data_IF_724185992964
#
_entry.id   IF_724185992964
#
_cell.length_a   1.000
_cell.length_b   1.000
_cell.length_c   1.000
_cell.angle_alpha   90.00
_cell.angle_beta   90.00
_cell.angle_gamma   90.00
#
_symmetry.space_group_name_H-M   'P 1'
#
loop_
_entity.id
_entity.type
_entity.pdbx_description
1 polymer ?
#
# COMPACT_ATOMS: atom_id res chain seq x y z
N UNK A 1 7.74 -12.53 -8.98
CA UNK A 1 7.17 -11.81 -10.19
C UNK A 1 5.96 -11.14 -9.36
N UNK A 2 5.72 -9.60 -9.55
CA UNK A 2 4.87 -8.59 -8.79
C UNK A 2 4.13 -8.42 -9.62
N UNK A 3 2.43 -8.62 -9.15
CA UNK A 3 1.35 -8.25 -9.78
C UNK A 3 1.21 -7.20 -9.37
N UNK A 4 0.53 -5.75 -10.68
CA UNK A 4 0.41 -4.66 -9.96
C UNK A 4 -1.41 -4.14 -10.82
N UNK A 5 -1.89 -4.20 -9.79
CA UNK A 5 -3.45 -3.55 -9.79
C UNK A 5 -3.72 -2.17 -10.62
N UNK A 6 -3.17 -1.69 -11.46
CA UNK A 6 -3.45 -0.27 -12.03
C UNK A 6 -5.28 0.23 -11.98
N UNK A 7 -5.27 1.29 -11.43
CA UNK A 7 -6.45 1.74 -10.74
C UNK A 7 -6.57 3.13 -11.66
N UNK A 8 -6.06 2.88 -13.17
CA UNK A 8 -6.47 3.93 -14.27
C UNK A 8 -5.77 5.03 -13.60
N UNK A 9 -4.21 4.92 -13.56
CA UNK A 9 -3.51 6.25 -12.48
C UNK A 9 -2.27 6.04 -13.48
N UNK A 10 -2.21 7.88 -13.66
CA UNK A 10 -0.46 8.09 -14.43
C UNK A 10 0.55 7.47 -14.11
N UNK A 11 0.71 7.45 -12.60
CA UNK A 11 1.84 7.10 -11.69
C UNK A 11 2.02 5.71 -11.48
N UNK A 12 1.19 4.64 -11.82
CA UNK A 12 1.87 3.10 -12.04
C UNK A 12 2.69 3.08 -12.68
N UNK A 13 2.90 3.41 -13.82
CA UNK A 13 4.45 2.91 -14.25
C UNK A 13 5.74 3.42 -13.63
N UNK A 14 5.67 5.14 -13.11
CA UNK A 14 6.33 5.07 -12.19
C UNK A 14 7.05 4.06 -11.20
N UNK A 15 5.69 3.45 -10.59
CA UNK A 15 5.32 2.32 -9.77
C UNK A 15 6.18 0.99 -9.72
N UNK A 16 5.93 0.96 -11.20
CA UNK A 16 6.44 -0.34 -12.17
C UNK A 16 8.29 -0.41 -12.53
N UNK A 17 7.93 0.83 -12.77
CA UNK A 17 9.79 1.21 -13.18
C UNK A 17 10.16 1.28 -12.14
N UNK A 18 9.90 1.27 -10.85
CA UNK A 18 11.30 1.03 -9.66
C UNK A 18 10.99 -0.38 -8.96
N UNK A 19 10.03 -0.82 -9.56
CA UNK A 19 10.17 -2.37 -8.98
C UNK A 19 10.94 -2.98 -9.95
N UNK A 20 10.80 -2.39 -11.69
CA UNK A 20 12.18 -2.66 -12.09
C UNK A 20 13.25 -2.83 -12.09
N UNK A 21 13.95 -1.51 -11.76
CA UNK A 21 14.88 -0.72 -10.95
C UNK A 21 15.51 -2.45 -9.80
N UNK A 22 14.38 -2.64 -9.12
CA UNK A 22 14.76 -3.53 -7.69
C UNK A 22 14.95 -5.08 -8.73
N UNK A 23 15.19 -5.63 -10.13
CA UNK A 23 15.48 -6.65 -10.47
C UNK A 23 13.76 -7.27 -10.50
N UNK A 24 12.55 -7.11 -10.38
CA UNK A 24 11.35 -7.48 -9.96
C UNK A 24 10.87 -7.90 -11.61
N UNK A 25 10.41 -8.90 -11.66
CA UNK A 25 9.19 -9.19 -12.90
C UNK A 25 8.17 -8.77 -12.78
N UNK A 26 7.82 -7.38 -13.27
CA UNK A 26 6.46 -7.18 -13.07
C UNK A 26 5.06 -6.93 -14.02
N UNK A 27 4.10 -7.65 -13.72
CA UNK A 27 2.80 -7.77 -14.71
C UNK A 27 1.94 -6.57 -14.12
N UNK A 28 1.60 -6.09 -14.78
CA UNK A 28 0.03 -5.19 -14.68
C UNK A 28 -0.91 -5.57 -15.67
N UNK A 29 -2.23 -5.41 -14.64
CA UNK A 29 -3.27 -5.64 -15.04
C UNK A 29 -4.45 -4.39 -14.90
N UNK A 30 -5.13 -3.96 -15.34
CA UNK A 30 -6.58 -2.80 -14.98
C UNK A 30 -7.13 -3.41 -13.92
N UNK A 31 -7.90 -2.67 -13.09
CA UNK A 31 -8.82 -2.83 -12.16
C UNK A 31 -9.83 -4.05 -12.68
N UNK A 32 -10.31 -3.33 -13.79
CA UNK A 32 -11.63 -4.42 -14.43
C UNK A 32 -11.30 -5.34 -15.48
N UNK A 33 -9.94 -5.87 -15.70
CA UNK A 33 -9.27 -6.74 -16.62
C UNK A 33 -8.78 -7.92 -16.12
N UNK A 34 -8.79 -7.97 -15.24
CA UNK A 34 -8.28 -9.21 -14.57
C UNK A 34 -9.37 -9.99 -13.42
N UNK A 35 -9.61 -11.18 -13.18
CA UNK A 35 -10.35 -11.92 -12.12
C UNK A 35 -9.35 -12.36 -11.15
N UNK A 36 -10.17 -13.23 -9.89
CA UNK A 36 -9.54 -13.88 -8.68
C UNK A 36 -8.62 -15.07 -9.54
N UNK A 37 -10.01 -15.83 -10.04
CA UNK A 37 -9.04 -16.90 -10.92
C UNK A 37 -7.63 -16.95 -11.76
N UNK A 38 -7.54 -15.66 -12.74
CA UNK A 38 -6.95 -15.39 -13.27
C UNK A 38 -5.02 -15.09 -12.27
N UNK A 39 -5.59 -14.28 -11.18
CA UNK A 39 -4.44 -13.80 -10.39
C UNK A 39 -4.04 -15.64 -9.68
N UNK A 40 -4.95 -15.90 -9.19
CA UNK A 40 -4.57 -17.54 -9.08
C UNK A 40 -3.36 -18.43 -9.73
N UNK A 41 -3.97 -18.52 -11.06
CA UNK A 41 -3.17 -19.29 -11.98
C UNK A 41 -1.61 -18.06 -12.65
N UNK A 42 -1.97 -16.88 -12.08
CA UNK A 42 -0.34 -16.33 -12.06
C UNK A 42 0.54 -16.93 -11.23
N UNK A 43 0.04 -16.80 -10.21
CA UNK A 43 0.38 -16.77 -8.74
C UNK A 43 2.07 -16.34 -8.45
N UNK A 44 1.74 -14.72 -8.43
CA UNK A 44 2.56 -13.55 -8.03
C UNK A 44 2.78 -13.90 -6.54
N UNK A 45 4.25 -13.30 -6.02
CA UNK A 45 4.72 -13.55 -4.76
C UNK A 45 4.69 -12.16 -4.17
N UNK A 46 4.26 -11.23 -4.95
CA UNK A 46 3.57 -10.29 -4.06
C UNK A 46 1.73 -9.49 -5.12
N UNK A 47 1.64 -8.90 -4.43
CA UNK A 47 0.38 -7.93 -5.34
C UNK A 47 0.40 -6.36 -4.50
N UNK A 48 0.68 -5.31 -5.56
CA UNK A 48 1.02 -4.41 -5.36
C UNK A 48 -0.77 -3.45 -6.16
N UNK A 49 -1.39 -2.78 -5.11
CA UNK A 49 -2.48 -2.05 -5.78
C UNK A 49 -2.40 -0.61 -5.94
N UNK A 50 -2.58 0.01 -7.03
CA UNK A 50 -1.73 1.69 -7.43
C UNK A 50 -2.87 2.58 -6.87
N UNK A 51 -2.32 3.78 -6.72
CA UNK A 51 -3.11 4.75 -6.85
C UNK A 51 -3.96 4.65 -7.80
N UNK A 52 -4.92 5.80 -7.86
CA UNK A 52 -6.19 5.99 -8.36
C UNK A 52 -7.34 7.11 -8.20
N UNK A 53 -7.77 7.33 -9.27
CA UNK A 53 -9.16 8.37 -8.86
C UNK A 53 -10.07 8.06 -8.05
N UNK A 54 -11.01 8.45 -7.78
CA UNK A 54 -12.42 8.45 -6.73
C UNK A 54 -12.08 7.74 -5.28
N UNK A 55 -12.87 6.90 -4.95
CA UNK A 55 -12.92 5.95 -3.89
C UNK A 55 -12.65 4.56 -4.45
N UNK A 56 -12.71 3.30 -3.03
CA UNK A 56 -12.55 2.27 -3.13
C UNK A 56 -13.31 1.46 -4.04
N UNK A 57 -14.59 1.71 -3.68
CA UNK A 57 -15.51 1.30 -4.40
C UNK A 57 -15.93 1.19 -6.15
N UNK A 58 -15.31 2.70 -6.64
CA UNK A 58 -14.61 2.62 -7.78
C UNK A 58 -13.42 1.57 -8.77
N UNK A 59 -12.41 1.14 -7.41
CA UNK A 59 -11.33 0.15 -8.17
C UNK A 59 -11.49 -0.95 -8.96
N UNK A 60 -12.45 -1.48 -8.95
CA UNK A 60 -13.04 -2.83 -9.78
C UNK A 60 -12.10 -3.61 -8.61
N UNK A 61 -11.39 -4.62 -8.88
CA UNK A 61 -11.21 -5.91 -8.26
C UNK A 61 -10.51 -6.08 -6.42
N UNK A 62 -10.01 -4.60 -6.61
CA UNK A 62 -9.48 -3.93 -5.74
C UNK A 62 -10.27 -4.54 -3.70
N UNK A 63 -11.18 -4.40 -3.85
CA UNK A 63 -11.44 -4.53 -2.68
C UNK A 63 -11.75 -6.12 -2.19
N UNK A 64 -12.31 -6.90 -3.51
CA UNK A 64 -12.46 -8.44 -3.52
C UNK A 64 -11.68 -9.05 -3.34
N UNK A 65 -10.16 -8.82 -4.33
CA UNK A 65 -8.52 -9.08 -4.40
C UNK A 65 -8.18 -9.32 -2.80
N UNK A 66 -8.00 -8.31 -2.17
CA UNK A 66 -7.79 -7.48 -0.63
C UNK A 66 -8.27 -9.22 0.42
N UNK A 67 -9.60 -9.17 0.30
CA UNK A 67 -10.18 -9.76 1.19
C UNK A 67 -9.74 -11.52 0.52
N UNK A 68 -9.82 -11.46 -0.63
CA UNK A 68 -9.42 -13.42 -0.91
C UNK A 68 -8.00 -13.92 -0.91
N UNK A 69 -7.25 -12.74 -1.17
CA UNK A 69 -5.78 -13.32 -0.75
C UNK A 69 -5.40 -12.71 0.40
N UNK A 70 -5.77 -11.79 1.32
CA UNK A 70 -5.22 -11.75 2.87
C UNK A 70 -4.94 -13.29 3.45
N UNK A 71 -3.70 -13.18 3.82
CA UNK A 71 -3.02 -14.54 4.68
C UNK A 71 -2.13 -15.25 3.21
N UNK A 72 -2.58 -14.84 1.89
CA UNK A 72 -1.99 -15.87 1.49
C UNK A 72 -0.55 -15.62 0.09
N UNK A 73 -0.74 -14.19 -0.01
CA UNK A 73 0.24 -13.26 -0.59
C UNK A 73 0.10 -11.62 -0.32
N UNK A 74 1.68 -11.56 -0.06
CA UNK A 74 1.83 -10.17 0.88
C UNK A 74 1.63 -9.18 -0.43
N UNK A 75 0.95 -7.95 0.01
CA UNK A 75 0.40 -6.65 -0.38
C UNK A 75 0.74 -5.40 0.16
N UNK A 76 1.03 -4.72 -0.70
CA UNK A 76 0.90 -3.11 -0.82
C UNK A 76 -0.05 -2.46 -1.81
N UNK A 77 -0.76 -1.61 -1.04
CA UNK A 77 -1.63 -0.39 -1.22
C UNK A 77 -0.51 0.59 -1.18
N UNK A 78 -1.27 1.24 -2.33
CA UNK A 78 -0.41 2.94 -2.54
C UNK A 78 -1.68 3.95 -3.10
N UNK A 79 -1.46 4.60 -1.99
CA UNK A 79 -2.79 5.98 -2.20
C UNK A 79 -4.48 5.31 -2.30
N UNK A 80 -5.03 5.11 -3.26
CA UNK A 80 -6.05 4.70 -3.25
C UNK A 80 -6.35 3.05 -2.99
N UNK A 81 -4.85 2.59 -3.07
CA UNK A 81 -4.64 0.94 -2.95
C UNK A 81 -5.09 1.10 -0.95
N UNK A 82 -4.26 1.93 -0.59
CA UNK A 82 -4.25 2.12 1.19
C UNK A 82 -5.44 2.36 1.35
N UNK A 83 -6.35 3.42 1.19
CA UNK A 83 -8.03 3.05 1.36
C UNK A 83 -8.24 2.31 1.03
N UNK A 84 -8.36 1.31 -0.03
CA UNK A 84 -9.08 -0.07 -0.13
C UNK A 84 -8.50 -0.87 1.20
N UNK A 85 -7.64 -1.43 1.43
CA UNK A 85 -6.95 -1.61 2.66
C UNK A 85 -7.97 -1.50 3.91
N UNK A 86 -8.16 -0.07 4.08
CA UNK A 86 -8.80 0.59 5.17
C UNK A 86 -9.91 -0.32 5.31
N UNK A 87 -11.21 0.04 3.92
CA UNK A 87 -11.98 -0.28 3.76
C UNK A 87 -12.10 -1.76 3.71
N UNK A 88 -11.73 -2.28 3.05
CA UNK A 88 -11.65 -3.96 2.90
C UNK A 88 -12.01 -4.62 4.48
N UNK A 89 -11.37 -4.00 5.38
CA UNK A 89 -10.79 -4.75 7.14
C UNK A 89 -12.33 -3.66 7.80
N UNK A 90 -13.14 -2.69 6.67
CA UNK A 90 -14.26 -2.01 7.97
C UNK A 90 -14.25 -1.20 8.13
N UNK A 91 -12.86 0.12 7.71
CA UNK A 91 -12.53 1.09 7.94
C UNK A 91 -13.24 2.11 7.21
N UNK A 92 -13.79 3.33 7.58
CA UNK A 92 -14.43 4.24 6.31
C UNK A 92 -13.08 5.34 5.97
N UNK A 93 -13.50 5.65 4.44
CA UNK A 93 -12.75 6.64 3.76
C UNK A 93 -13.60 7.74 3.83
N UNK A 94 -12.65 8.98 4.31
CA UNK A 94 -13.44 10.24 4.15
C UNK A 94 -12.80 11.22 4.03
N UNK A 95 -13.66 12.27 3.43
CA UNK A 95 -12.51 13.51 2.46
C UNK A 95 -11.69 14.05 3.59
N UNK A 96 -10.56 14.40 3.35
CA UNK A 96 -9.79 14.62 4.51
C UNK A 96 -9.86 16.68 4.75
N UNK A 97 -9.55 17.10 5.35
CA UNK A 97 -9.71 18.99 6.18
C UNK A 97 -8.68 19.78 5.10
N UNK A 98 -8.03 18.70 4.35
CA UNK A 98 -6.77 19.82 3.40
C UNK A 98 -6.33 18.95 2.07
N UNK A 99 -7.26 19.27 0.81
CA UNK A 99 -6.40 18.77 -0.49
C UNK A 99 -4.84 18.83 -0.68
N UNK A 100 -4.54 17.72 -1.25
CA UNK A 100 -3.35 17.48 -1.26
C UNK A 100 -3.02 17.22 -2.58
N UNK A 101 -2.61 18.20 -3.53
CA UNK A 101 -1.78 17.85 -4.95
C UNK A 101 -0.61 18.26 -5.20
N UNK A 102 0.39 17.20 -5.05
CA UNK A 102 1.71 17.41 -5.30
C UNK A 102 2.64 18.29 -4.21
N UNK A 103 2.17 18.01 -2.93
CA UNK A 103 2.71 18.95 -1.50
C UNK A 103 3.37 18.00 -0.75
N UNK A 104 4.13 18.11 -0.61
CA UNK A 104 4.95 17.31 0.37
C UNK A 104 5.11 17.66 1.77
N UNK A 105 4.91 16.61 2.66
CA UNK A 105 4.96 16.72 4.41
C UNK A 105 5.87 15.36 4.98
N UNK A 106 6.07 15.69 6.55
CA UNK A 106 7.31 14.90 6.68
C UNK A 106 6.13 13.51 7.61
N UNK A 107 6.51 12.82 7.51
CA UNK A 107 5.81 11.13 7.57
C UNK A 107 6.59 10.74 9.15
N UNK A 108 6.07 10.33 9.69
CA UNK A 108 6.49 9.96 10.96
C UNK A 108 6.02 8.40 11.06
N UNK A 109 7.18 7.81 11.69
CA UNK A 109 6.87 6.18 11.42
C UNK A 109 7.51 5.59 12.55
N UNK A 110 7.26 4.22 12.21
CA UNK A 110 7.48 3.05 13.63
C UNK A 110 8.40 2.51 13.54
N UNK A 111 9.43 2.78 11.93
CA UNK A 111 10.62 2.36 12.01
C UNK A 111 10.28 0.75 11.50
N UNK A 112 9.44 -0.03 11.74
CA UNK A 112 9.25 -1.35 11.39
C UNK A 112 8.83 -2.29 10.09
N UNK A 113 8.67 -2.98 9.52
CA UNK A 113 9.09 -4.03 8.06
C UNK A 113 9.04 -3.12 6.58
N UNK A 114 7.65 -2.35 6.05
CA UNK A 114 8.56 -1.72 5.00
C UNK A 114 9.21 -0.10 5.09
N UNK A 115 9.11 0.05 6.33
CA UNK A 115 9.71 1.23 7.29
C UNK A 115 10.65 1.00 7.50
N UNK A 116 11.55 -0.10 7.99
CA UNK A 116 12.58 -0.94 8.35
C UNK A 116 14.10 0.00 7.61
N UNK A 117 14.72 0.59 8.97
CA UNK A 117 16.22 1.42 8.32
C UNK A 117 15.94 2.59 7.45
N UNK A 118 14.59 3.47 8.08
CA UNK A 118 14.34 4.80 7.51
C UNK A 118 14.48 5.71 8.57
N UNK A 119 15.14 6.96 8.35
CA UNK A 119 15.16 7.73 9.21
C UNK A 119 13.53 8.32 9.36
N UNK A 120 12.67 8.85 10.72
CA UNK A 120 11.79 9.00 11.17
C UNK A 120 11.77 10.93 12.22
N UNK A 121 11.47 11.72 11.34
CA UNK A 121 10.44 11.70 9.76
C UNK A 121 11.37 11.55 8.26
N UNK A 122 10.76 11.12 7.83
CA UNK A 122 11.57 11.88 6.45
C UNK A 122 10.08 12.44 5.45
N UNK A 123 10.60 13.12 4.16
CA UNK A 123 9.30 13.64 3.16
C UNK A 123 9.00 13.03 2.22
N UNK A 124 7.68 12.93 2.15
CA UNK A 124 6.89 12.57 1.06
C UNK A 124 5.68 13.15 0.27
N UNK A 125 5.63 12.57 -0.84
CA UNK A 125 4.83 13.61 -1.80
C UNK A 125 3.05 13.11 -1.60
N UNK A 126 2.07 13.89 -1.37
CA UNK A 126 1.01 13.48 -1.42
C UNK A 126 0.16 14.41 -2.32
N UNK A 127 -0.76 12.58 -2.83
CA UNK A 127 -1.99 13.55 -3.87
C UNK A 127 -2.95 12.51 -3.54
N UNK A 128 -3.95 13.27 -2.82
CA UNK A 128 -4.96 13.08 -2.11
C UNK A 128 -5.98 14.01 -1.48
N UNK A 129 -7.59 14.19 -1.93
CA UNK A 129 -8.33 14.17 -0.87
C UNK A 129 -9.18 13.90 -0.10
N UNK A 130 -8.97 12.10 0.24
CA UNK A 130 -9.66 11.38 0.66
C UNK A 130 -8.12 10.78 1.65
N UNK A 131 -8.62 10.47 2.70
CA UNK A 131 -8.48 9.83 3.85
C UNK A 131 -9.28 8.73 4.63
N UNK A 132 -8.04 7.67 5.25
CA UNK A 132 -9.09 6.71 6.10
C UNK A 132 -9.13 7.09 7.75
N UNK A 133 -10.34 7.12 8.13
CA UNK A 133 -10.65 7.70 9.14
C UNK A 133 -10.30 6.72 10.31
N UNK A 134 -9.28 7.55 11.39
CA UNK A 134 -8.81 7.08 12.88
C UNK A 134 -9.96 6.71 13.35
N UNK A 135 -10.83 6.95 13.97
CA UNK A 135 -12.07 6.97 14.48
C UNK A 135 -12.19 5.68 14.71
N UNK A 136 -12.99 5.50 13.01
CA UNK A 136 -13.60 4.01 12.71
C UNK A 136 -12.23 2.69 11.85
N UNK A 137 -10.86 3.00 12.30
CA UNK A 137 -10.04 2.50 12.35
C UNK A 137 -10.39 1.19 12.77
N UNK A 138 -10.26 -0.11 12.32
CA UNK A 138 -10.67 -1.80 12.42
C UNK A 138 -9.56 -1.83 13.79
N UNK A 139 -9.65 -2.25 14.52
CA UNK A 139 -9.04 -3.34 15.58
C UNK A 139 -7.42 -4.36 14.89
N UNK A 140 -8.46 -5.14 13.29
CA UNK A 140 -7.05 -5.53 12.88
C UNK A 140 -6.22 -4.87 12.19
N UNK A 141 -6.01 -3.34 12.28
CA UNK A 141 -5.43 -2.99 11.72
C UNK A 141 -4.65 -1.78 12.57
N UNK A 142 -3.53 -1.39 12.28
CA UNK A 142 -2.71 -0.42 12.91
C UNK A 142 -2.28 0.92 12.28
N UNK A 143 -2.01 1.39 12.72
CA UNK A 143 -1.20 3.08 12.15
C UNK A 143 -0.03 3.21 12.37
N UNK A 144 1.03 2.62 10.86
CA UNK A 144 2.51 2.56 11.13
C UNK A 144 3.16 3.90 11.17
N UNK A 145 2.47 4.73 10.65
CA UNK A 145 2.94 6.34 10.25
C UNK A 145 1.55 7.49 9.70
N UNK A 146 2.08 8.26 10.21
CA UNK A 146 1.21 9.68 10.24
C UNK A 146 1.71 11.08 10.37
N UNK A 147 1.51 12.30 9.73
CA UNK A 147 1.87 13.57 9.79
C UNK A 147 1.94 14.08 11.00
N UNK A 148 2.48 15.47 11.30
CA UNK A 148 2.41 15.67 12.60
C UNK A 148 1.18 16.32 13.04
N UNK A 149 -0.01 16.69 12.20
CA UNK A 149 -1.48 16.66 12.75
C UNK A 149 -1.98 15.24 12.89
N UNK A 150 -1.49 13.94 13.06
CA UNK A 150 -2.20 13.15 13.11
C UNK A 150 -2.97 12.42 12.11
N UNK A 151 -2.79 12.75 11.09
CA UNK A 151 -3.58 12.22 9.68
C UNK A 151 -2.86 11.09 9.78
N UNK A 152 -3.31 9.82 9.19
CA UNK A 152 -2.54 8.20 8.83
C UNK A 152 -2.22 8.67 7.59
N UNK A 153 -1.15 8.37 7.52
CA UNK A 153 -0.37 7.98 6.17
C UNK A 153 0.43 6.64 5.92
N UNK A 154 0.27 5.75 6.93
CA UNK A 154 0.35 3.99 6.42
C UNK A 154 -0.44 3.52 7.76
N UNK A 155 -0.70 2.21 7.11
CA UNK A 155 -1.67 1.04 7.76
C UNK A 155 -0.89 -0.01 7.73
N UNK A 156 -0.65 -1.30 8.71
CA UNK A 156 -0.60 -2.53 8.04
C UNK A 156 -1.38 -3.57 9.15
N UNK A 157 -1.90 -4.49 8.91
CA UNK A 157 -2.79 -5.49 8.86
C UNK A 157 -2.18 -6.47 10.47
N UNK A 158 -2.32 -6.39 11.62
CA UNK A 158 -1.71 -6.78 12.49
C UNK A 158 -1.34 -8.81 12.51
N UNK A 159 -1.89 -9.43 11.16
CA UNK A 159 -1.93 -10.67 11.82
C UNK A 159 -1.36 -11.20 9.78
N UNK A 160 -1.70 -10.37 9.35
CA UNK A 160 -1.28 -10.64 7.17
C UNK A 160 -0.58 -9.63 6.78
N UNK A 161 0.13 -10.29 6.36
CA UNK A 161 1.62 -9.16 5.26
C UNK A 161 0.86 -8.18 4.19
N UNK A 162 0.00 -7.47 5.04
CA UNK A 162 -0.32 -6.24 4.11
C UNK A 162 -0.41 -4.69 4.69
N UNK A 163 0.13 -4.06 3.71
CA UNK A 163 0.38 -2.82 4.24
C UNK A 163 -0.06 -1.76 3.19
N UNK A 164 -0.27 -0.56 3.54
CA UNK A 164 -0.48 0.59 2.84
C UNK A 164 0.13 1.61 3.18
N UNK A 165 0.31 2.61 2.76
CA UNK A 165 0.79 4.05 2.42
C UNK A 165 0.15 4.97 1.46
N UNK A 166 -0.47 6.11 2.56
CA UNK A 166 -1.11 7.57 1.69
C UNK A 166 -0.86 7.80 0.86
N UNK A 167 0.62 8.01 0.93
CA UNK A 167 1.66 8.97 0.15
C UNK A 167 2.71 8.24 -1.00
N UNK A 168 2.93 8.73 -2.39
CA UNK A 168 3.59 8.39 -2.89
C UNK A 168 5.25 7.97 -3.07
N UNK A 169 5.33 6.48 -2.48
CA UNK A 169 6.71 6.10 -2.88
C UNK A 169 7.35 6.53 -4.21
N UNK A 170 6.63 6.12 -5.35
CA UNK A 170 7.31 6.47 -6.48
C UNK A 170 7.32 7.73 -6.93
N UNK A 171 7.04 8.65 -6.39
CA UNK A 171 7.58 10.32 -6.51
C UNK A 171 9.21 10.78 -5.72
N UNK A 172 9.29 10.90 -7.10
CA UNK A 172 10.87 11.55 -7.09
C UNK A 172 11.25 12.69 -5.74
N UNK A 173 10.09 13.39 -5.34
CA UNK A 173 9.73 14.15 -4.26
C UNK A 173 9.82 13.41 -3.24
N UNK A 174 9.53 12.31 -2.79
CA UNK A 174 9.47 11.14 -1.87
C UNK A 174 10.94 10.34 -1.33
N UNK A 175 11.47 11.11 -0.22
CA UNK A 175 12.65 10.68 0.04
C UNK A 175 12.60 8.96 0.07
N UNK A 176 13.05 8.09 -0.24
CA UNK A 176 14.10 6.55 0.79
C UNK A 176 12.57 6.38 0.12
N UNK A 177 11.91 6.54 -1.56
CA UNK A 177 11.11 5.71 -1.98
C UNK A 177 11.15 3.98 -2.26
N UNK A 178 12.41 4.39 -3.02
CA UNK A 178 13.08 2.80 -3.34
C UNK A 178 13.19 1.88 -2.29
N UNK A 179 13.72 2.19 -1.01
CA UNK A 179 14.03 1.32 -0.34
C UNK A 179 12.38 0.91 0.10
N UNK A 180 11.72 1.60 1.05
CA UNK A 180 10.16 1.21 1.04
C UNK A 180 9.68 0.07 0.41
N UNK A 181 9.45 0.54 -0.93
CA UNK A 181 9.45 -0.78 -1.88
C UNK A 181 10.34 -1.73 -2.07
N UNK A 182 11.44 -2.08 -1.71
CA UNK A 182 12.78 -3.01 -1.43
C UNK A 182 12.38 -3.78 -0.15
N UNK A 183 12.39 -3.20 1.05
CA UNK A 183 11.37 -3.33 2.29
C UNK A 183 10.01 -4.52 1.64
N UNK A 184 9.06 -4.19 1.22
CA UNK A 184 8.01 -4.83 1.01
C UNK A 184 8.47 -6.03 0.21
N UNK A 185 9.78 -5.75 -0.96
CA UNK A 185 9.33 -6.99 -1.55
C UNK A 185 10.79 -8.28 -0.50
N UNK A 186 10.89 -7.60 0.50
CA UNK A 186 11.78 -8.49 1.47
C UNK A 186 10.18 -9.16 2.29
N UNK A 187 8.94 -8.97 2.01
CA UNK A 187 8.11 -9.74 3.16
C UNK A 187 8.16 -10.94 2.24
N UNK A 188 7.69 -12.00 3.03
CA UNK A 188 7.52 -13.60 2.06
C UNK A 188 6.90 -14.36 3.51
N UNK A 189 5.65 -14.99 3.11
CA UNK A 189 4.90 -15.81 3.83
C UNK A 189 5.76 -16.63 4.58
N UNK A 190 7.24 -17.16 3.59
CA UNK A 190 7.82 -17.90 4.64
C UNK A 190 9.02 -17.36 5.76
N UNK A 191 8.73 -16.12 5.69
CA UNK A 191 9.30 -15.55 6.70
C UNK A 191 8.42 -15.05 7.88
N UNK A 192 7.39 -15.10 7.95
CA UNK A 192 6.15 -15.00 9.04
C UNK A 192 6.13 -16.00 10.00
N UNK A 193 6.36 -17.31 9.45
CA UNK A 193 6.28 -18.56 10.16
C UNK A 193 7.80 -18.52 10.79
N UNK A 194 9.21 -18.12 10.84
CA UNK A 194 10.07 -17.93 11.36
C UNK A 194 10.19 -17.52 12.71
N UNK A 195 9.06 -16.29 12.66
CA UNK A 195 9.10 -15.06 13.96
C UNK A 195 7.65 -15.40 14.65
N UNK A 196 7.04 -16.41 14.83
CA UNK A 196 5.88 -16.97 15.50
C UNK A 196 6.58 -18.51 16.15
N UNK A 197 7.48 -18.52 15.34
CA UNK A 197 8.43 -19.79 15.85
C UNK A 197 9.66 -19.38 17.22
N UNK A 198 9.40 -18.11 17.76
CA UNK A 198 10.34 -17.87 18.52
C UNK A 198 9.91 -16.74 19.73
N UNK A 199 8.33 -17.27 20.23
CA UNK A 199 7.80 -16.59 21.12
C UNK A 199 8.44 -17.69 22.52
#
# INVERSE_FOLDING_TARGET
>A
MILVIDNYDSFTYNLVQYLGELGQEVVVFRNDEITIARIEELAPDHLLISPGPCTPNEAGISLEMIQYFKGKIPMLGVCLGHQAIGQAFGGDVIRADKLMHGKTSEIFHDGKTIFAGLPSPFTATRYHSLIVKRETLPDSLEVTAETAEGEIMALRHKHFLIEGVQFHPESIMTEHGLRILQNFLNLSSEKSIALEGRS
#
